data_IF_899475125351
#
_entry.id   IF_899475125351
#
_cell.length_a   1.000
_cell.length_b   1.000
_cell.length_c   1.000
_cell.angle_alpha   90.00
_cell.angle_beta   90.00
_cell.angle_gamma   90.00
#
_symmetry.space_group_name_H-M   'P 1'
#
loop_
_entity.id
_entity.type
_entity.pdbx_description
1 polymer ?
#
# COMPACT_ATOMS: atom_id res chain seq x y z
N UNK A 1 11.62 6.62 -31.76
CA UNK A 1 9.59 6.64 -31.81
C UNK A 1 9.57 6.51 -30.16
N UNK A 2 10.46 6.62 -28.76
CA UNK A 2 10.39 6.34 -27.82
C UNK A 2 9.26 6.50 -27.02
N UNK A 3 8.29 7.63 -26.66
CA UNK A 3 7.14 8.16 -26.39
C UNK A 3 6.10 7.66 -25.51
N UNK A 4 5.78 6.49 -26.68
CA UNK A 4 4.20 5.92 -26.30
C UNK A 4 4.67 4.56 -25.26
N UNK A 5 5.54 4.23 -24.93
CA UNK A 5 5.62 3.12 -23.60
C UNK A 5 5.44 3.58 -22.42
N UNK A 6 6.26 5.07 -22.16
CA UNK A 6 5.66 5.31 -20.97
C UNK A 6 4.74 5.96 -20.55
N UNK A 7 3.39 6.35 -21.64
CA UNK A 7 2.59 6.49 -21.50
C UNK A 7 1.61 5.77 -21.24
N UNK A 8 1.51 4.83 -21.52
CA UNK A 8 0.53 3.90 -20.97
C UNK A 8 0.91 2.82 -19.39
N UNK A 9 1.81 2.88 -19.08
CA UNK A 9 2.34 2.72 -17.57
C UNK A 9 1.62 3.59 -16.37
N UNK A 10 1.86 4.93 -16.83
CA UNK A 10 1.18 6.25 -15.91
C UNK A 10 -0.16 6.01 -15.74
N UNK A 11 -0.75 5.48 -16.69
CA UNK A 11 -2.36 5.56 -17.32
C UNK A 11 -2.82 4.39 -16.45
N UNK A 12 -2.19 3.29 -16.53
CA UNK A 12 -2.37 2.11 -15.62
C UNK A 12 -2.16 2.16 -14.17
N UNK A 13 -1.09 3.00 -13.87
CA UNK A 13 -0.96 3.72 -11.85
C UNK A 13 -1.60 4.27 -11.51
N UNK A 14 -2.34 5.18 -12.67
CA UNK A 14 -3.31 6.31 -12.40
C UNK A 14 -4.93 5.39 -11.68
N UNK A 15 -4.92 4.19 -12.12
CA UNK A 15 -6.50 3.98 -11.87
C UNK A 15 -6.25 2.82 -10.87
N UNK A 16 -5.02 2.05 -10.15
CA UNK A 16 -5.14 1.55 -9.58
C UNK A 16 -5.64 2.21 -7.79
N UNK A 17 -5.64 3.65 -7.81
CA UNK A 17 -5.81 4.41 -6.81
C UNK A 17 -7.49 4.23 -6.68
N UNK A 18 -8.17 4.23 -7.63
CA UNK A 18 -9.68 3.92 -7.22
C UNK A 18 -10.12 2.53 -7.24
N UNK A 19 -9.40 1.59 -7.43
CA UNK A 19 -9.34 0.23 -6.99
C UNK A 19 -8.91 0.02 -5.69
N UNK A 20 -8.33 0.52 -4.84
CA UNK A 20 -8.44 0.20 -3.51
C UNK A 20 -8.58 0.95 -3.06
N UNK A 21 -9.93 1.86 -3.02
CA UNK A 21 -10.52 2.80 -2.73
C UNK A 21 -11.32 1.92 -1.25
N UNK A 22 -12.01 1.16 -1.45
CA UNK A 22 -12.21 0.80 -0.27
C UNK A 22 -11.63 -0.10 0.34
N UNK A 23 -10.19 -0.37 0.29
CA UNK A 23 -9.32 -0.83 1.13
C UNK A 23 -8.22 0.31 1.89
N UNK A 24 -8.35 1.75 1.28
CA UNK A 24 -8.33 3.00 1.87
C UNK A 24 -9.09 2.99 3.40
N UNK A 25 -10.06 2.17 3.28
CA UNK A 25 -10.95 2.41 4.75
C UNK A 25 -10.32 1.64 5.45
N UNK A 26 -9.42 1.93 6.27
CA UNK A 26 -8.48 0.90 7.01
C UNK A 26 -9.61 0.84 8.51
N UNK A 27 -8.79 -0.48 9.14
CA UNK A 27 -9.18 -1.10 10.39
C UNK A 27 -10.12 0.22 10.99
N UNK A 28 -9.22 1.13 11.31
CA UNK A 28 -9.21 2.14 12.33
C UNK A 28 -10.28 3.14 11.93
N UNK A 29 -10.69 3.05 10.85
CA UNK A 29 -11.74 3.81 10.17
C UNK A 29 -13.36 3.43 10.21
N UNK A 30 -12.93 1.83 10.18
CA UNK A 30 -14.06 0.78 10.41
C UNK A 30 -14.25 0.69 12.15
N UNK A 31 -13.84 0.97 12.54
CA UNK A 31 -13.58 0.86 14.78
C UNK A 31 -14.18 2.37 14.90
N UNK A 32 -13.38 3.15 14.49
CA UNK A 32 -14.31 4.73 14.91
C UNK A 32 -15.57 4.63 14.34
N UNK A 33 -16.21 3.87 13.33
CA UNK A 33 -17.46 3.94 12.85
C UNK A 33 -18.30 3.27 13.93
N UNK A 34 -18.09 2.09 14.06
CA UNK A 34 -18.83 0.57 15.17
C UNK A 34 -18.57 1.70 16.40
N UNK A 35 -17.76 2.51 17.36
CA UNK A 35 -17.54 2.88 18.21
C UNK A 35 -19.07 4.15 18.81
N UNK A 36 -18.89 4.78 17.46
CA UNK A 36 -19.69 5.56 16.92
C UNK A 36 -21.25 5.44 16.96
N UNK A 37 -21.35 3.94 16.42
CA UNK A 37 -22.75 3.64 16.78
C UNK A 37 -23.03 3.28 17.82
N UNK A 38 -22.46 2.59 18.71
CA UNK A 38 -22.21 2.34 20.01
C UNK A 38 -22.91 2.93 20.72
N UNK A 39 -21.90 4.31 20.55
CA UNK A 39 -22.58 5.52 21.20
C UNK A 39 -23.66 6.10 21.09
N UNK A 40 -24.24 5.74 19.81
CA UNK A 40 -25.22 6.54 19.65
C UNK A 40 -26.53 5.96 20.07
N UNK A 41 -26.31 4.92 20.25
CA UNK A 41 -27.84 3.80 20.89
C UNK A 41 -28.06 3.91 22.26
N UNK A 42 -29.28 5.00 21.68
CA UNK A 42 -29.51 5.80 23.74
C UNK A 42 -30.13 4.57 24.69
N UNK A 43 -30.53 3.14 24.27
CA UNK A 43 -30.99 2.58 24.89
C UNK A 43 -30.02 1.49 25.06
N UNK A 44 -28.81 1.70 25.21
CA UNK A 44 -27.57 0.78 25.81
C UNK A 44 -26.72 1.65 26.77
N UNK A 45 -27.41 2.28 27.43
CA UNK A 45 -26.97 3.57 28.60
C UNK A 45 -28.01 3.52 29.41
N UNK A 46 -27.54 3.14 30.71
CA UNK A 46 -28.39 3.57 31.65
C UNK A 46 -27.38 4.15 33.19
N UNK A 47 -27.67 4.67 34.37
CA UNK A 47 -27.50 5.39 34.96
C UNK A 47 -26.56 4.62 36.20
N UNK A 48 -26.53 3.51 35.79
CA UNK A 48 -25.31 2.51 36.57
C UNK A 48 -23.98 2.88 36.27
N UNK A 49 -23.23 2.82 37.39
CA UNK A 49 -21.80 2.76 37.32
C UNK A 49 -20.64 2.46 36.87
N UNK A 50 -21.70 0.85 35.90
CA UNK A 50 -21.15 0.12 35.00
C UNK A 50 -21.26 0.68 33.34
N UNK A 51 -22.46 1.50 33.38
CA UNK A 51 -22.82 1.77 31.83
C UNK A 51 -21.82 3.25 32.11
N UNK A 52 -21.73 4.19 32.94
CA UNK A 52 -21.03 5.10 32.97
C UNK A 52 -19.75 4.79 32.29
N UNK A 53 -18.73 3.78 33.38
CA UNK A 53 -17.81 3.92 32.84
C UNK A 53 -17.12 2.80 31.38
N UNK A 54 -18.10 2.02 31.11
CA UNK A 54 -18.25 1.38 29.56
C UNK A 54 -18.60 2.47 28.45
N UNK A 55 -19.14 3.39 29.04
CA UNK A 55 -19.36 4.95 28.22
C UNK A 55 -18.03 5.44 28.15
N UNK A 56 -17.56 6.19 29.18
CA UNK A 56 -16.36 6.92 28.91
C UNK A 56 -15.10 6.02 28.25
N UNK A 57 -15.03 4.67 28.42
CA UNK A 57 -14.14 3.99 27.97
C UNK A 57 -14.01 3.95 26.31
N UNK A 58 -15.48 3.83 26.01
CA UNK A 58 -15.80 3.54 25.11
C UNK A 58 -15.46 5.25 24.32
N UNK A 59 -15.42 6.46 24.43
CA UNK A 59 -15.35 7.59 24.39
C UNK A 59 -13.94 7.71 24.35
N UNK A 60 -13.08 7.36 25.33
CA UNK A 60 -11.79 7.68 25.50
C UNK A 60 -11.14 6.47 24.41
N UNK A 61 -11.23 5.22 23.79
CA UNK A 61 -10.49 4.34 22.70
C UNK A 61 -11.38 4.93 21.50
N UNK A 62 -12.52 6.25 21.56
CA UNK A 62 -12.49 6.53 20.12
C UNK A 62 -11.28 8.03 19.98
N UNK A 63 -11.47 8.25 20.95
CA UNK A 63 -10.67 9.13 20.82
C UNK A 63 -9.34 9.26 20.71
N UNK A 64 -8.72 8.27 20.70
CA UNK A 64 -7.29 7.56 20.50
C UNK A 64 -7.26 6.61 19.11
N UNK A 65 -8.26 6.17 18.82
CA UNK A 65 -8.86 6.09 17.06
C UNK A 65 -8.25 7.11 16.06
N UNK A 66 -8.92 8.34 16.59
CA UNK A 66 -9.09 9.07 15.74
C UNK A 66 -7.75 10.39 15.94
N UNK A 67 -7.09 9.83 16.54
CA UNK A 67 -5.48 10.59 16.72
C UNK A 67 -4.49 9.61 15.73
N UNK A 68 -4.94 8.14 16.23
CA UNK A 68 -3.76 7.49 15.23
C UNK A 68 -4.42 7.57 13.60
N UNK A 69 -5.73 7.46 13.22
CA UNK A 69 -6.49 8.18 11.68
C UNK A 69 -5.33 9.65 11.78
N UNK A 70 -5.40 10.42 12.38
CA UNK A 70 -4.79 11.96 12.37
C UNK A 70 -3.30 11.52 11.66
N UNK A 71 -2.38 10.75 12.64
CA UNK A 71 -1.28 10.42 12.39
C UNK A 71 -1.04 9.66 11.15
N UNK A 72 -1.45 8.47 10.77
CA UNK A 72 -1.60 7.97 9.98
C UNK A 72 -2.01 8.90 8.35
N UNK A 73 -2.87 9.74 8.61
CA UNK A 73 -3.50 10.33 7.34
C UNK A 73 -2.51 11.51 6.98
N UNK A 74 -1.37 11.88 8.61
CA UNK A 74 -0.29 12.98 7.83
C UNK A 74 0.97 11.93 7.07
N UNK A 75 0.87 10.68 7.46
CA UNK A 75 2.56 9.72 6.85
C UNK A 75 1.97 9.54 5.21
N UNK A 76 0.42 9.70 5.03
CA UNK A 76 0.23 9.11 4.09
C UNK A 76 -0.36 10.21 2.47
N UNK A 77 -0.50 11.53 3.68
CA UNK A 77 -0.88 12.31 2.96
C UNK A 77 0.47 13.85 2.96
N UNK A 78 1.47 13.28 2.21
CA UNK A 78 2.99 14.02 2.28
C UNK A 78 2.65 15.59 2.84
N UNK A 79 3.04 16.19 3.46
CA UNK A 79 2.94 17.55 3.12
C UNK A 79 3.95 17.96 2.44
N UNK A 80 4.44 18.81 1.41
CA UNK A 80 5.33 19.57 0.44
C UNK A 80 6.01 18.88 -0.65
N UNK A 81 5.13 17.95 -1.74
CA UNK A 81 5.53 16.82 -2.85
C UNK A 81 5.83 18.12 -3.59
N UNK A 82 5.48 18.70 -3.55
CA UNK A 82 6.15 19.89 -4.83
C UNK A 82 7.32 20.25 -4.86
N UNK A 83 8.03 20.91 -3.43
CA UNK A 83 9.15 21.43 -3.21
C UNK A 83 9.84 20.17 -3.45
N UNK A 84 9.83 19.14 -3.27
CA UNK A 84 10.53 17.70 -2.37
C UNK A 84 10.80 17.82 -3.93
N UNK A 85 9.78 17.51 -4.89
CA UNK A 85 10.31 17.42 -6.32
C UNK A 85 11.15 18.74 -6.86
N UNK A 86 10.60 19.40 -6.18
CA UNK A 86 11.80 20.34 -7.00
C UNK A 86 13.27 20.24 -7.15
N UNK A 87 13.54 19.85 -5.59
CA UNK A 87 14.96 19.74 -5.07
C UNK A 87 15.77 18.18 -6.01
N UNK A 88 14.75 17.25 -6.31
CA UNK A 88 15.00 16.35 -6.77
C UNK A 88 15.02 16.84 -8.88
N UNK A 89 14.18 17.52 -9.40
CA UNK A 89 14.34 18.07 -10.77
C UNK A 89 15.36 18.34 -11.27
N UNK A 90 15.69 17.66 -12.04
CA UNK A 90 16.63 18.04 -13.49
C UNK A 90 18.11 17.33 -12.30
N UNK A 91 18.34 16.25 -11.48
CA UNK A 91 19.20 15.66 -11.08
C UNK A 91 19.81 14.51 -11.82
N UNK A 92 19.04 14.10 -12.49
CA UNK A 92 19.28 12.89 -13.40
C UNK A 92 19.83 13.47 -14.91
N UNK A 93 20.72 12.61 -15.15
CA UNK A 93 21.62 12.38 -16.14
C UNK A 93 20.84 12.02 -17.31
N UNK A 94 21.06 12.31 -18.55
CA UNK A 94 20.57 11.78 -19.65
C UNK A 94 20.48 10.19 -20.20
N UNK A 95 21.54 9.43 -20.05
CA UNK A 95 21.87 8.21 -19.53
C UNK A 95 21.00 7.89 -18.29
N UNK A 96 20.53 8.07 -17.35
CA UNK A 96 19.82 7.61 -16.12
C UNK A 96 18.27 7.29 -16.66
N UNK A 97 18.17 8.64 -17.31
CA UNK A 97 16.48 8.82 -17.74
C UNK A 97 15.97 7.85 -18.62
N UNK A 98 17.03 7.76 -19.80
CA UNK A 98 17.21 6.81 -20.50
C UNK A 98 17.07 5.26 -20.18
N UNK A 99 17.72 4.80 -18.61
CA UNK A 99 17.88 3.44 -18.53
C UNK A 99 16.44 3.27 -17.54
N UNK A 100 16.09 4.60 -16.68
CA UNK A 100 15.15 4.13 -16.18
C UNK A 100 13.45 3.92 -17.01
N UNK A 101 13.39 4.46 -18.30
CA UNK A 101 12.60 4.41 -19.22
C UNK A 101 12.70 3.29 -20.25
N UNK A 102 13.86 2.14 -19.82
CA UNK A 102 13.81 0.87 -20.56
C UNK A 102 12.93 -0.26 -20.06
N UNK A 103 12.55 -1.37 -20.88
CA UNK A 103 11.67 -2.13 -20.79
C UNK A 103 12.85 -3.38 -19.72
N UNK A 104 12.25 -3.88 -18.97
CA UNK A 104 13.42 -4.80 -18.04
C UNK A 104 12.97 -6.06 -19.42
N UNK A 105 14.64 -6.55 -19.13
CA UNK A 105 15.08 -8.15 -19.97
C UNK A 105 15.09 -8.69 -19.33
N UNK A 106 14.62 -9.86 -19.54
CA UNK A 106 14.35 -11.51 -19.03
C UNK A 106 15.51 -11.72 -17.43
N UNK A 107 16.54 -10.99 -17.98
CA UNK A 107 18.18 -11.34 -17.04
C UNK A 107 18.00 -10.84 -15.63
N UNK A 108 16.95 -9.43 -16.20
CA UNK A 108 16.94 -8.72 -14.62
C UNK A 108 15.91 -8.92 -13.97
N UNK A 109 14.48 -10.10 -14.55
CA UNK A 109 13.56 -9.80 -14.07
C UNK A 109 14.05 -11.37 -13.24
N UNK A 110 14.40 -12.59 -14.02
CA UNK A 110 15.55 -13.74 -13.43
C UNK A 110 16.28 -13.19 -11.91
N UNK A 111 17.36 -12.04 -12.03
CA UNK A 111 18.40 -12.38 -11.04
C UNK A 111 17.26 -11.22 -9.55
N UNK A 112 16.43 -10.36 -10.26
CA UNK A 112 15.60 -10.01 -9.04
C UNK A 112 14.59 -11.00 -8.58
N UNK A 113 13.85 -11.97 -9.10
CA UNK A 113 13.49 -12.97 -8.46
C UNK A 113 14.82 -13.89 -7.89
N UNK A 114 15.33 -14.01 -7.91
CA UNK A 114 16.67 -14.92 -7.61
C UNK A 114 17.29 -14.19 -6.12
N UNK A 115 17.11 -12.96 -5.99
CA UNK A 115 16.60 -11.85 -5.17
C UNK A 115 15.54 -12.18 -4.30
N UNK A 116 14.45 -12.47 -4.70
CA UNK A 116 13.45 -12.68 -3.34
C UNK A 116 13.43 -13.97 -3.38
N UNK A 117 14.24 -14.66 -3.82
CA UNK A 117 13.62 -16.43 -3.20
C UNK A 117 13.18 -16.25 -1.68
N UNK A 118 12.38 -17.28 -1.42
CA UNK A 118 11.92 -17.44 -0.08
C UNK A 118 12.96 -17.92 0.93
N UNK A 119 14.07 -18.61 0.70
CA UNK A 119 14.56 -18.56 1.85
C UNK A 119 16.33 -17.48 2.44
N UNK A 120 16.13 -16.48 1.02
CA UNK A 120 16.29 -15.46 2.08
C UNK A 120 15.95 -14.24 2.71
N UNK A 121 16.63 -13.72 3.40
CA UNK A 121 15.69 -12.86 5.19
C UNK A 121 14.94 -11.41 4.57
N UNK A 122 13.83 -11.43 4.70
CA UNK A 122 13.08 -10.46 4.38
C UNK A 122 13.58 -9.05 4.40
N UNK A 123 13.00 -8.65 3.21
CA UNK A 123 13.52 -6.88 3.16
C UNK A 123 12.99 -6.41 3.94
N UNK A 124 13.55 -4.89 4.49
CA UNK A 124 13.87 -4.13 5.58
C UNK A 124 12.39 -3.81 5.77
N UNK A 125 11.03 -3.97 4.82
CA UNK A 125 9.90 -4.03 5.05
C UNK A 125 8.96 -5.04 5.53
N UNK A 126 9.66 -6.65 6.26
CA UNK A 126 9.44 -7.17 6.42
C UNK A 126 8.10 -8.60 5.97
N UNK A 127 8.07 -8.15 4.29
CA UNK A 127 7.72 -9.18 3.63
C UNK A 127 8.37 -10.18 2.98
N UNK A 128 8.15 -11.38 3.17
CA UNK A 128 8.33 -12.82 2.53
C UNK A 128 8.35 -12.63 1.15
N UNK A 129 9.37 -12.83 0.67
CA UNK A 129 9.55 -13.26 -1.08
C UNK A 129 8.05 -14.29 -1.65
N UNK A 130 7.92 -15.20 -1.14
CA UNK A 130 6.93 -15.18 -1.90
C UNK A 130 5.52 -15.18 -1.59
N UNK A 131 5.34 -13.63 -0.92
CA UNK A 131 4.19 -13.21 -1.27
C UNK A 131 4.15 -12.13 -2.48
N UNK A 132 5.81 -11.47 -2.78
CA UNK A 132 5.46 -11.27 -4.33
C UNK A 132 5.48 -12.16 -5.37
N UNK A 133 6.00 -13.61 -5.12
CA UNK A 133 5.60 -14.52 -6.81
C UNK A 133 4.27 -14.81 -6.87
N UNK A 134 3.07 -15.06 -5.86
CA UNK A 134 1.75 -15.26 -5.85
C UNK A 134 1.30 -13.91 -6.42
N UNK A 135 1.63 -12.67 -6.18
CA UNK A 135 0.80 -11.17 -7.25
C UNK A 135 1.96 -11.44 -8.36
N UNK A 136 3.16 -11.75 -8.66
CA UNK A 136 3.44 -11.89 -10.01
C UNK A 136 2.70 -12.96 -10.85
N UNK A 137 2.33 -14.25 -10.34
CA UNK A 137 1.89 -15.27 -10.94
C UNK A 137 0.32 -14.53 -11.33
N UNK A 138 -0.33 -14.29 -10.25
CA UNK A 138 -1.74 -13.63 -10.66
C UNK A 138 -1.67 -12.57 -12.01
N UNK A 139 -1.08 -11.91 -11.44
CA UNK A 139 -0.54 -10.64 -12.89
C UNK A 139 0.03 -10.86 -14.25
N UNK A 140 0.70 -12.56 -14.93
CA UNK A 140 1.26 -13.22 -15.82
C UNK A 140 0.42 -13.37 -16.46
N UNK A 141 -1.28 -13.45 -16.46
CA UNK A 141 -1.75 -14.01 -17.33
C UNK A 141 -1.85 -13.22 -19.01
N UNK A 142 -1.11 -13.41 -19.58
CA UNK A 142 -1.04 -13.16 -20.94
C UNK A 142 0.30 -13.19 -21.70
N UNK A 143 0.78 -14.33 -22.11
CA UNK A 143 1.98 -14.65 -23.19
C UNK A 143 3.13 -15.54 -22.55
N UNK A 144 3.68 -16.80 -22.93
CA UNK A 144 4.14 -17.41 -23.20
C UNK A 144 4.54 -18.23 -21.84
N UNK A 145 4.38 -19.68 -21.75
CA UNK A 145 4.76 -20.29 -20.60
C UNK A 145 5.95 -20.11 -20.89
N UNK A 146 6.76 -19.69 -19.35
CA UNK A 146 8.15 -20.38 -18.55
C UNK A 146 7.85 -22.16 -18.30
N UNK A 147 8.47 -22.56 -18.72
CA UNK A 147 8.62 -24.14 -18.39
C UNK A 147 9.45 -24.25 -17.08
N UNK A 148 8.09 -24.27 -16.16
CA UNK A 148 8.60 -24.92 -14.41
C UNK A 148 9.20 -26.10 -15.03
N UNK A 149 11.00 -26.14 -15.02
CA UNK A 149 11.89 -27.42 -14.66
C UNK A 149 11.96 -28.01 -13.43
N UNK A 150 11.63 -29.03 -13.35
CA UNK A 150 11.77 -29.97 -12.14
C UNK A 150 13.34 -28.92 -11.48
N UNK A 151 13.14 -29.01 -10.38
CA UNK A 151 14.45 -28.75 -9.59
C UNK A 151 14.51 -30.25 -8.97
N UNK A 152 15.50 -31.31 -9.11
CA UNK A 152 15.60 -31.98 -8.17
C UNK A 152 17.07 -31.38 -7.34
#
# INVERSE_FOLDING_TARGET
MSGLAGYNKLKVVSGIGEHFKEFRCGSICKEIIHIEEQLNKDEMWDPSEESVSKYKALEEQRSNLLRTEEIMWRLRSPSNVQATCEVVKNKLSEENKVWCGAVFTGMEVEEALFQMHPLKAPSPDGLLGLFFFKILAHCGGGGEKAGFGDFE
#
